data_IF_957283759740
#
_entry.id   IF_957283759740
#
_cell.length_a   1.000
_cell.length_b   1.000
_cell.length_c   1.000
_cell.angle_alpha   90.00
_cell.angle_beta   90.00
_cell.angle_gamma   90.00
#
_symmetry.space_group_name_H-M   'P 1'
#
loop_
_entity.id
_entity.type
_entity.pdbx_description
1 polymer ?
#
# COMPACT_ATOMS: atom_id res chain seq x y z
N UNK A 1 -8.00 7.60 -11.70
CA UNK A 1 -7.00 7.99 -10.50
C UNK A 1 -7.02 7.27 -9.45
N UNK A 2 -5.29 6.69 -9.32
CA UNK A 2 -4.91 5.68 -8.87
C UNK A 2 -4.99 6.01 -6.92
N UNK A 3 -5.90 5.11 -6.56
CA UNK A 3 -6.51 5.25 -5.01
C UNK A 3 -5.14 4.48 -4.25
N UNK A 4 -4.60 4.80 -3.01
CA UNK A 4 -3.96 4.50 -2.45
C UNK A 4 -3.68 2.84 -2.16
N UNK A 5 -4.76 2.00 -2.67
CA UNK A 5 -5.31 0.63 -2.39
C UNK A 5 -4.54 0.21 -3.80
N UNK A 6 -4.90 1.14 -4.76
CA UNK A 6 -4.90 0.62 -5.93
C UNK A 6 -2.68 0.42 -6.03
N UNK A 7 -2.38 1.62 -5.77
CA UNK A 7 -0.85 1.91 -5.78
C UNK A 7 -0.48 1.14 -5.01
N UNK A 8 -0.86 0.29 -3.79
CA UNK A 8 -0.04 -0.46 -2.83
C UNK A 8 -0.27 -1.97 -3.18
N UNK A 9 -1.66 -2.35 -4.00
CA UNK A 9 -1.75 -3.85 -4.69
C UNK A 9 -0.68 -3.39 -6.09
N UNK A 10 -0.30 -2.88 -6.80
CA UNK A 10 0.16 -2.86 -7.91
C UNK A 10 1.71 -2.54 -7.75
N UNK A 11 2.16 -1.99 -6.27
CA UNK A 11 3.44 -2.39 -6.00
C UNK A 11 3.77 -3.65 -5.29
N UNK A 12 2.45 -4.33 -4.47
CA UNK A 12 3.17 -5.49 -4.86
C UNK A 12 2.96 -6.54 -5.75
N UNK A 13 2.32 -6.24 -6.37
CA UNK A 13 2.78 -7.32 -8.02
C UNK A 13 4.41 -7.32 -8.26
N UNK A 14 4.64 -6.30 -8.67
CA UNK A 14 5.81 -5.82 -8.72
C UNK A 14 7.02 -6.24 -8.11
N UNK A 15 6.60 -6.45 -6.97
CA UNK A 15 7.65 -6.19 -5.99
C UNK A 15 8.28 -8.10 -6.11
N UNK A 16 9.97 -8.08 -6.04
CA UNK A 16 9.88 -9.66 -6.59
C UNK A 16 10.27 -10.50 -5.37
N UNK A 17 9.70 -10.58 -4.12
CA UNK A 17 9.50 -11.22 -3.35
C UNK A 17 8.70 -10.83 -1.63
N UNK A 18 7.60 -11.13 -1.99
CA UNK A 18 6.28 -10.82 -0.73
C UNK A 18 6.57 -11.42 0.24
N UNK A 19 7.91 -12.28 0.60
CA UNK A 19 8.28 -12.63 1.92
C UNK A 19 9.25 -12.05 2.45
N UNK A 20 10.09 -11.36 1.37
CA UNK A 20 11.20 -10.09 1.81
C UNK A 20 10.89 -9.04 2.04
N UNK A 21 9.09 -8.50 1.74
CA UNK A 21 7.99 -7.43 1.94
C UNK A 21 7.71 -7.52 3.20
N UNK A 22 7.18 -8.60 3.56
CA UNK A 22 6.85 -9.16 4.84
C UNK A 22 7.81 -9.40 5.96
N UNK A 23 9.15 -9.49 5.59
CA UNK A 23 9.73 -9.56 6.52
C UNK A 23 10.41 -7.90 7.36
N UNK A 24 10.36 -7.08 5.84
CA UNK A 24 10.84 -5.28 6.36
C UNK A 24 9.71 -4.94 6.88
N UNK A 25 8.54 -5.25 6.46
CA UNK A 25 7.07 -4.24 7.06
C UNK A 25 6.44 -4.81 8.02
N UNK A 26 7.19 -5.99 8.49
CA UNK A 26 6.54 -6.55 9.88
C UNK A 26 4.73 -7.33 9.36
N UNK A 27 4.40 -6.77 8.02
CA UNK A 27 3.25 -7.12 7.39
C UNK A 27 3.04 -8.95 6.85
N UNK A 28 2.25 -9.73 8.00
CA UNK A 28 2.29 -11.03 7.47
C UNK A 28 1.85 -11.36 5.75
N UNK A 29 2.98 -12.44 5.25
CA UNK A 29 2.82 -12.85 4.15
C UNK A 29 1.53 -12.62 3.17
N UNK A 30 0.56 -13.88 4.06
CA UNK A 30 -0.39 -14.19 3.59
C UNK A 30 -1.54 -13.25 3.18
N UNK A 31 -1.06 -12.01 4.41
CA UNK A 31 -2.17 -10.86 4.16
C UNK A 31 -1.57 -9.76 3.46
N UNK A 32 -0.60 -9.72 2.73
CA UNK A 32 0.32 -9.39 1.41
C UNK A 32 -0.53 -9.71 0.47
N UNK A 33 -0.16 -11.24 0.29
CA UNK A 33 -1.27 -12.09 -0.91
C UNK A 33 -2.59 -11.55 -0.71
N UNK A 34 -3.59 -12.15 0.08
CA UNK A 34 -4.79 -11.55 0.26
C UNK A 34 -5.16 -10.39 -0.47
N UNK A 35 -4.49 -9.50 0.09
CA UNK A 35 -4.36 -7.78 -0.63
C UNK A 35 -4.53 -7.50 -1.53
N UNK A 36 -3.43 -8.14 -2.11
CA UNK A 36 -2.84 -7.77 -3.36
C UNK A 36 -3.82 -8.51 -4.36
N UNK A 37 -4.20 -9.26 -3.83
CA UNK A 37 -5.70 -10.37 -4.93
C UNK A 37 -6.95 -9.65 -4.49
N UNK A 38 -6.85 -8.67 -4.05
CA UNK A 38 -8.40 -8.42 -3.58
C UNK A 38 -9.39 -8.80 -2.56
N UNK A 39 -8.59 -9.74 -2.10
CA UNK A 39 -9.53 -10.47 -0.91
C UNK A 39 -9.88 -10.09 0.29
N UNK A 40 -9.08 -9.55 0.72
CA UNK A 40 -9.37 -8.32 1.72
C UNK A 40 -8.52 -6.99 1.59
N UNK A 41 -8.76 -6.09 2.63
CA UNK A 41 -8.50 -4.76 2.80
C UNK A 41 -6.90 -4.94 3.96
N UNK A 42 -6.46 -3.76 4.31
CA UNK A 42 -5.38 -3.86 5.34
C UNK A 42 -6.11 -2.97 6.48
N UNK A 43 -5.36 -3.17 7.34
CA UNK A 43 -5.33 -2.04 8.34
C UNK A 43 -4.95 -1.07 7.74
N UNK A 44 -4.84 0.28 8.48
CA UNK A 44 -3.87 1.34 8.08
C UNK A 44 -3.14 2.05 8.41
N UNK A 45 -2.15 1.25 9.43
CA UNK A 45 -1.02 0.94 9.50
C UNK A 45 -0.06 -0.06 9.39
N UNK A 46 -0.48 -1.11 8.71
CA UNK A 46 -0.14 -1.94 7.89
C UNK A 46 0.15 -0.77 5.86
N UNK A 47 -0.82 -0.32 5.77
CA UNK A 47 -0.63 0.58 4.70
C UNK A 47 0.11 1.80 4.79
N UNK A 48 0.11 2.20 6.06
CA UNK A 48 1.16 3.17 6.02
C UNK A 48 2.75 2.28 6.18
N UNK A 49 2.93 1.60 6.84
CA UNK A 49 4.71 0.66 6.38
C UNK A 49 4.63 0.27 5.44
N UNK A 50 3.58 -0.47 4.34
CA UNK A 50 3.74 -0.23 2.80
C UNK A 50 3.80 0.69 1.85
N UNK A 51 3.72 1.73 2.81
CA UNK A 51 3.82 3.11 1.65
C UNK A 51 4.90 3.77 1.81
N UNK A 52 5.57 3.44 3.13
CA UNK A 52 6.72 3.61 3.63
C UNK A 52 7.70 2.89 3.30
N UNK A 53 7.78 1.86 3.01
CA UNK A 53 8.74 0.68 2.40
C UNK A 53 8.78 1.16 0.62
N UNK A 54 7.44 1.10 -0.07
CA UNK A 54 7.38 1.60 -1.50
C UNK A 54 7.89 3.04 -1.63
N UNK A 55 8.42 3.92 -1.08
CA UNK A 55 8.02 5.59 -1.13
C UNK A 55 6.91 6.03 -1.94
N UNK A 56 5.59 5.32 -1.55
CA UNK A 56 4.53 6.15 -1.68
C UNK A 56 3.84 6.99 -0.52
N UNK A 57 3.51 8.13 -1.30
CA UNK A 57 3.17 9.21 -0.63
C UNK A 57 1.92 9.96 -1.10
N UNK A 58 0.87 10.40 -0.24
CA UNK A 58 -0.61 10.74 -0.47
C UNK A 58 -0.53 12.52 0.16
N UNK A 59 -1.11 13.55 -0.64
CA UNK A 59 -0.72 14.90 -0.08
C UNK A 59 -2.60 15.30 -0.24
N UNK A 60 -3.17 16.53 0.68
CA UNK A 60 -4.04 16.82 0.16
C UNK A 60 -4.50 17.64 -0.94
N UNK A 61 -5.59 17.67 -1.36
CA UNK A 61 -6.03 18.24 -2.62
C UNK A 61 -5.44 19.57 -2.19
N UNK A 62 -5.22 20.12 -3.10
CA UNK A 62 -4.88 22.09 -3.30
C UNK A 62 -6.20 22.30 -2.63
N UNK A 63 -6.49 23.06 -1.61
CA UNK A 63 -7.83 23.93 -1.36
C UNK A 63 -7.64 24.69 -2.87
N UNK A 64 -8.92 24.36 -2.76
CA UNK A 64 -9.73 25.62 -3.95
C UNK A 64 -9.88 26.74 -3.18
N UNK A 65 -9.46 27.39 -3.49
CA UNK A 65 -10.09 29.14 -2.75
C UNK A 65 -11.36 29.67 -3.70
N UNK A 66 -11.95 28.92 -3.20
CA UNK A 66 -13.59 29.45 -3.19
C UNK A 66 -13.49 30.86 -3.11
N UNK A 67 -13.61 31.63 -4.04
CA UNK A 67 -13.28 33.35 -3.97
C UNK A 67 -14.67 33.61 -3.67
#
# INVERSE_FOLDING_TARGET
MNTMTELLREALREAPSLRAVARTTGVEAASLVRFRDGRQSLMLDAADRLAGYFGITSRPPRRRKDG
#
